data_IF_995589198148
#
_entry.id   IF_995589198148
#
_cell.length_a   1.000
_cell.length_b   1.000
_cell.length_c   1.000
_cell.angle_alpha   90.00
_cell.angle_beta   90.00
_cell.angle_gamma   90.00
#
_symmetry.space_group_name_H-M   'P 1'
#
loop_
_entity.id
_entity.type
_entity.pdbx_description
1 polymer ?
#
# COMPACT_ATOMS: atom_id res chain seq x y z
N UNK A 1 5.18 10.58 -12.77
CA UNK A 1 4.52 10.64 -11.40
C UNK A 1 4.20 8.95 -11.96
N UNK A 2 3.82 8.35 -10.30
CA UNK A 2 3.77 7.09 -10.41
C UNK A 2 1.88 6.81 -11.26
N UNK A 3 2.03 5.74 -11.27
CA UNK A 3 0.96 5.11 -11.79
C UNK A 3 0.25 4.39 -10.57
N UNK A 4 -1.36 4.96 -10.27
CA UNK A 4 -2.25 4.01 -9.55
C UNK A 4 -3.43 3.61 -10.05
N UNK A 5 -3.88 2.89 -9.76
CA UNK A 5 -5.14 2.18 -10.19
C UNK A 5 -6.37 3.38 -9.30
N UNK A 6 -7.55 3.62 -9.77
CA UNK A 6 -8.61 4.11 -8.92
C UNK A 6 -8.60 3.41 -7.31
N UNK A 7 -8.40 1.88 -7.33
CA UNK A 7 -8.60 1.22 -5.99
C UNK A 7 -7.28 1.38 -5.19
N UNK A 8 -6.32 1.56 -6.35
CA UNK A 8 -5.44 1.56 -5.20
C UNK A 8 -5.38 2.82 -4.56
N UNK A 9 -5.33 4.02 -5.28
CA UNK A 9 -5.78 5.32 -5.14
C UNK A 9 -6.99 5.34 -3.63
N UNK A 10 -8.03 4.80 -3.58
CA UNK A 10 -8.82 4.83 -2.45
C UNK A 10 -8.38 4.10 -1.69
N UNK A 11 -8.01 2.49 -1.58
CA UNK A 11 -7.40 2.21 -0.38
C UNK A 11 -5.98 3.16 0.39
N UNK A 12 -5.00 3.98 -0.08
CA UNK A 12 -3.95 4.94 0.44
C UNK A 12 -4.73 5.69 1.31
N UNK A 13 -5.73 6.17 0.14
CA UNK A 13 -6.88 7.43 1.22
C UNK A 13 -6.78 7.26 2.21
N UNK A 14 -7.93 5.46 2.60
CA UNK A 14 -8.40 5.39 3.58
C UNK A 14 -7.22 4.49 4.75
N UNK A 15 -6.38 4.30 4.67
CA UNK A 15 -5.45 3.73 5.61
C UNK A 15 -4.28 4.55 5.90
N UNK A 16 -4.00 5.81 5.13
CA UNK A 16 -2.13 6.53 5.35
C UNK A 16 -2.70 7.73 5.51
N UNK A 17 -2.68 8.20 6.78
CA UNK A 17 -2.80 9.68 6.87
C UNK A 17 -2.13 11.20 6.65
N UNK A 18 -0.28 10.35 6.02
CA UNK A 18 0.46 10.96 5.27
C UNK A 18 -0.13 10.41 3.36
N UNK A 19 -1.13 9.89 3.52
CA UNK A 19 -2.07 9.79 1.61
C UNK A 19 -1.47 10.67 1.16
N UNK A 20 -1.56 11.99 1.10
CA UNK A 20 -1.49 12.78 0.25
C UNK A 20 0.58 13.05 -0.35
N UNK A 21 1.26 12.79 0.71
CA UNK A 21 2.50 12.98 0.46
C UNK A 21 3.33 11.98 -0.37
N UNK A 22 2.35 10.54 -0.01
CA UNK A 22 2.74 9.16 -0.71
C UNK A 22 2.24 9.43 -2.67
N UNK A 23 1.07 10.29 -2.69
CA UNK A 23 0.52 10.96 -4.32
C UNK A 23 1.55 11.79 -4.80
N UNK A 24 2.47 12.51 -3.82
CA UNK A 24 3.77 13.79 -4.27
C UNK A 24 4.79 12.76 -4.55
N UNK A 25 5.36 11.48 -3.79
CA UNK A 25 6.54 10.78 -3.80
C UNK A 25 6.46 10.54 -5.36
N UNK A 26 8.18 10.58 -6.13
CA UNK A 26 8.37 10.10 -7.06
C UNK A 26 8.99 8.78 -7.26
N UNK A 27 9.89 7.96 -5.60
CA UNK A 27 10.41 7.02 -5.44
C UNK A 27 9.42 6.30 -5.17
N UNK A 28 9.55 4.86 -6.59
CA UNK A 28 8.10 3.94 -6.01
C UNK A 28 8.59 3.01 -4.94
N UNK A 29 10.06 3.44 -4.46
CA UNK A 29 10.34 1.80 -3.58
C UNK A 29 9.95 2.78 -2.32
N UNK A 30 9.82 4.14 -1.66
CA UNK A 30 9.61 4.53 -1.05
C UNK A 30 8.26 4.44 -1.21
N UNK A 31 6.98 5.04 -1.81
CA UNK A 31 5.85 3.89 -1.39
C UNK A 31 5.91 2.87 -1.15
N UNK A 32 6.44 2.00 -1.87
CA UNK A 32 6.57 0.10 -1.46
C UNK A 32 6.56 -0.11 -0.04
N UNK A 33 7.65 0.63 0.21
CA UNK A 33 8.38 0.67 1.47
C UNK A 33 7.34 0.43 2.58
N UNK A 34 6.44 1.98 2.42
CA UNK A 34 4.95 2.21 3.39
C UNK A 34 3.88 1.40 3.44
N UNK A 35 4.16 0.90 2.14
CA UNK A 35 2.87 -0.20 2.16
C UNK A 35 3.38 -1.59 2.77
N UNK A 36 4.75 -1.77 2.61
CA UNK A 36 4.98 -3.11 3.16
C UNK A 36 5.30 -2.88 4.98
N UNK A 37 5.40 -1.94 5.29
CA UNK A 37 5.35 -1.39 6.74
C UNK A 37 3.58 -1.32 7.19
N UNK A 38 3.33 -1.27 6.25
CA UNK A 38 1.55 -1.02 6.86
C UNK A 38 1.26 -2.75 6.47
N UNK A 39 1.52 -3.64 6.11
CA UNK A 39 1.50 -5.28 5.72
C UNK A 39 1.92 -5.43 7.22
N UNK A 40 2.90 -5.39 7.61
CA UNK A 40 3.95 -5.90 9.10
C UNK A 40 3.02 -5.63 9.85
N UNK A 41 2.71 -4.29 9.79
CA UNK A 41 2.02 -3.53 11.18
C UNK A 41 0.54 -4.32 11.26
N UNK A 42 -0.42 -3.81 10.13
CA UNK A 42 -1.72 -3.93 10.39
C UNK A 42 -2.44 -5.62 9.81
N UNK A 43 -1.25 -6.54 8.41
CA UNK A 43 -2.05 -6.92 7.97
C UNK A 43 -1.83 -8.43 8.12
N UNK A 44 -1.72 -8.55 9.45
CA UNK A 44 -1.63 -10.37 9.92
C UNK A 44 -2.79 -10.26 10.90
N UNK A 45 -3.11 -11.69 11.05
CA UNK A 45 -3.82 -12.11 12.39
C UNK A 45 -2.48 -12.87 12.95
N UNK A 46 -3.26 -13.10 14.39
CA UNK A 46 -2.92 -13.56 15.93
C UNK A 46 -1.82 -14.94 15.31
N UNK A 47 -2.39 -15.23 14.40
CA UNK A 47 -1.57 -16.84 14.11
C UNK A 47 -0.84 -16.35 12.92
N UNK A 48 0.01 -14.82 12.53
CA UNK A 48 0.66 -14.57 11.04
C UNK A 48 0.23 -14.90 9.77
N UNK A 49 -0.76 -15.03 9.81
CA UNK A 49 -1.55 -15.46 8.79
C UNK A 49 -2.00 -13.82 8.21
N UNK A 50 -2.00 -13.82 6.84
CA UNK A 50 -2.09 -12.64 6.06
C UNK A 50 -4.04 -12.41 6.22
N UNK A 51 -4.45 -11.40 7.02
CA UNK A 51 -5.89 -10.94 7.56
C UNK A 51 -6.00 -10.52 5.82
N UNK A 52 -8.22 -9.92 5.67
CA UNK A 52 -8.61 -9.22 4.82
C UNK A 52 -7.54 -7.91 4.51
N UNK A 53 -7.15 -7.26 5.62
CA UNK A 53 -6.55 -5.85 5.32
C UNK A 53 -5.09 -6.07 4.59
N UNK A 54 -4.54 -7.13 5.16
CA UNK A 54 -3.31 -7.36 4.85
C UNK A 54 -3.08 -7.65 3.25
N UNK A 55 -4.37 -8.67 3.09
CA UNK A 55 -4.33 -9.27 1.46
C UNK A 55 -5.00 -8.13 0.32
N UNK A 56 -5.73 -7.07 0.98
CA UNK A 56 -5.75 -5.59 0.38
C UNK A 56 -4.98 -5.26 -0.22
N UNK A 57 -3.74 -4.59 1.37
CA UNK A 57 -2.93 -4.04 0.80
C UNK A 57 -1.65 -4.95 0.42
N UNK A 58 -1.78 -6.19 0.56
CA UNK A 58 -0.59 -6.32 -0.95
C UNK A 58 -1.04 -6.90 -2.47
N UNK A 59 -2.40 -6.66 -2.39
CA UNK A 59 -2.99 -6.30 -4.11
C UNK A 59 -2.64 -4.99 -4.40
N UNK A 60 -2.50 -3.72 -3.72
CA UNK A 60 -2.38 -2.30 -3.90
C UNK A 60 -0.73 -2.28 -3.88
N UNK A 61 0.68 -3.16 -3.23
CA UNK A 61 1.64 -3.21 -3.39
C UNK A 61 2.36 -3.77 -4.40
N UNK A 62 1.12 -4.45 -5.15
CA UNK A 62 1.67 -5.74 -6.51
C UNK A 62 1.42 -4.63 -7.67
N UNK A 63 0.24 -4.04 -7.13
CA UNK A 63 -0.05 -3.80 -8.56
C UNK A 63 0.76 -2.47 -8.85
N UNK A 64 0.98 -1.36 -7.64
CA UNK A 64 2.00 -0.60 -7.80
C UNK A 64 3.50 -1.21 -8.37
N UNK A 65 4.17 -1.77 -8.25
CA UNK A 65 5.36 -2.36 -8.19
C UNK A 65 5.28 -3.27 -9.36
N UNK A 66 3.91 -3.79 -9.92
CA UNK A 66 3.83 -4.06 -11.48
C UNK A 66 3.90 -2.94 -12.73
N UNK A 67 3.44 -2.08 -12.05
CA UNK A 67 3.06 -0.71 -13.07
C UNK A 67 3.99 0.30 -13.22
N UNK A 68 4.98 0.58 -12.49
CA UNK A 68 6.28 1.47 -12.41
C UNK A 68 7.62 1.12 -12.06
#
# INVERSE_FOLDING_TARGET
MLYFREKDREFIKNNFDNWEELFREEDVDRILLELHLFIDREGFDEFYNLNDLGREAQRVYDSIYYNN
#
